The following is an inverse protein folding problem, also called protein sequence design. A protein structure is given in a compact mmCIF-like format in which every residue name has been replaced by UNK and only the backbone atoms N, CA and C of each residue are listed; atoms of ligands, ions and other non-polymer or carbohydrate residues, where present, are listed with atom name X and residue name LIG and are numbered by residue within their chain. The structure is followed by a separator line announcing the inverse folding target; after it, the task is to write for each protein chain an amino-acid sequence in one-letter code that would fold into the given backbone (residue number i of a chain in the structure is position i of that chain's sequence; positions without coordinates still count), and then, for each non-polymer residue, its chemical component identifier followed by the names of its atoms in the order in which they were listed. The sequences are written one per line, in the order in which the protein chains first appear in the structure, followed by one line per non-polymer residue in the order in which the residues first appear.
data_IF_392279440333
#
_entry.id   IF_392279440333
#
_cell.length_a   1.000
_cell.length_b   1.000
_cell.length_c   1.000
_cell.angle_alpha   90.00
_cell.angle_beta   90.00
_cell.angle_gamma   90.00
#
_symmetry.space_group_name_H-M   'P 1'
#
loop_
_entity.id
_entity.type
_entity.pdbx_description
1 polymer ?
#
# COMPACT_ATOMS: atom_id res chain seq x y z
N UNK A 1 4.99 19.65 10.66
CA UNK A 1 4.97 19.17 11.66
C UNK A 1 5.44 20.46 12.64
N UNK A 2 6.13 21.35 12.64
CA UNK A 2 6.70 22.75 13.72
C UNK A 2 5.36 23.05 14.37
N UNK A 3 3.76 22.83 13.78
CA UNK A 3 3.18 23.69 14.13
C UNK A 3 2.04 22.40 15.40
N UNK A 4 2.28 20.76 14.92
CA UNK A 4 1.68 20.43 15.48
C UNK A 4 2.43 19.21 16.48
N UNK A 5 3.49 19.17 16.44
CA UNK A 5 4.52 18.40 16.63
C UNK A 5 5.48 19.25 17.35
N UNK A 6 5.75 18.22 18.89
CA UNK A 6 7.37 18.20 19.81
C UNK A 6 8.48 17.85 18.74
N UNK A 7 9.65 18.68 19.17
CA UNK A 7 10.88 18.23 18.59
C UNK A 7 11.31 16.83 18.85
N UNK A 8 11.01 15.76 19.57
CA UNK A 8 10.80 14.33 19.72
C UNK A 8 10.27 13.17 18.52
N UNK A 9 9.60 14.35 18.53
CA UNK A 9 8.16 13.63 16.76
C UNK A 9 8.88 13.84 15.65
N UNK A 10 9.94 14.70 15.43
CA UNK A 10 10.63 14.84 14.24
C UNK A 10 11.68 13.89 13.70
N UNK A 11 11.88 12.99 13.98
CA UNK A 11 12.30 12.10 13.53
C UNK A 11 11.50 10.77 13.12
N UNK A 12 10.34 10.90 13.54
CA UNK A 12 9.02 9.76 12.79
C UNK A 12 8.44 10.00 12.19
N UNK A 13 9.27 11.72 11.00
CA UNK A 13 8.93 11.66 9.60
C UNK A 13 9.56 10.35 8.99
N UNK A 14 10.46 10.09 9.13
CA UNK A 14 11.80 8.81 8.32
C UNK A 14 10.41 6.89 8.78
N UNK A 15 9.86 7.11 9.34
CA UNK A 15 8.94 5.97 9.50
C UNK A 15 7.71 6.45 8.10
N UNK A 16 7.88 7.34 7.67
CA UNK A 16 6.25 7.72 6.48
C UNK A 16 6.50 6.78 5.37
N UNK A 17 7.69 7.10 5.38
CA UNK A 17 7.65 6.10 3.50
C UNK A 17 7.30 4.79 3.50
N UNK A 18 8.13 4.43 4.53
CA UNK A 18 8.28 2.61 4.79
C UNK A 18 6.42 2.37 5.04
N UNK A 19 5.87 2.91 5.95
CA UNK A 19 4.09 2.58 6.16
C UNK A 19 3.41 3.25 5.39
N UNK A 20 3.51 4.37 3.94
CA UNK A 20 3.16 4.33 3.03
C UNK A 20 3.37 3.47 2.03
N UNK A 21 4.45 3.13 1.81
CA UNK A 21 4.86 1.69 0.62
C UNK A 21 3.62 0.15 1.34
N UNK A 22 3.89 -0.10 2.89
CA UNK A 22 2.76 -0.66 2.91
C UNK A 22 1.66 -1.08 3.03
N UNK A 23 0.63 0.42 2.63
CA UNK A 23 -0.48 0.57 2.60
C UNK A 23 -0.50 0.40 1.11
N UNK A 24 0.06 0.34 -0.11
CA UNK A 24 0.56 -0.26 -1.25
C UNK A 24 -0.15 -1.74 -1.28
N UNK A 25 0.76 -2.31 -0.28
CA UNK A 25 0.78 -3.90 -0.37
C UNK A 25 -1.09 -4.48 0.50
N UNK A 26 -0.96 -3.27 1.31
CA UNK A 26 -2.18 -3.70 2.33
C UNK A 26 -3.23 -3.58 0.49
N UNK A 27 -3.66 -2.79 -0.44
CA UNK A 27 -4.03 -2.75 -1.40
C UNK A 27 -4.14 -3.83 -1.74
N UNK A 28 -3.04 -4.57 -2.66
CA UNK A 28 -2.46 -5.46 -3.44
C UNK A 28 -3.25 -6.92 -2.73
N UNK A 29 -3.05 -7.10 -1.39
CA UNK A 29 -3.33 -8.32 -0.73
C UNK A 29 -4.74 -8.38 -0.64
N UNK A 30 -5.27 -7.33 -0.58
CA UNK A 30 -6.76 -7.41 -0.11
C UNK A 30 -7.76 -7.58 -1.76
N UNK A 31 -7.27 -7.41 -3.03
CA UNK A 31 -7.32 -7.73 -4.06
C UNK A 31 -7.32 -9.04 -4.52
N UNK A 32 -6.28 -9.71 -3.75
CA UNK A 32 -6.25 -11.11 -4.18
C UNK A 32 -6.89 -11.84 -3.43
N UNK A 33 -7.06 -11.55 -2.13
CA UNK A 33 -7.91 -12.06 -1.06
C UNK A 33 -9.11 -11.88 -1.72
N UNK A 34 -9.97 -10.85 -1.94
CA UNK A 34 -11.21 -11.27 -2.82
C UNK A 34 -11.51 -12.34 -3.82
N UNK A 35 -10.44 -12.40 -4.61
CA UNK A 35 -10.45 -13.47 -5.41
C UNK A 35 -10.29 -15.32 -4.62
N UNK A 36 -9.74 -15.27 -4.08
CA UNK A 36 -9.38 -16.44 -3.31
C UNK A 36 -11.12 -16.51 -2.46
N UNK A 37 -11.90 -15.59 -1.60
CA UNK A 37 -12.63 -15.80 -0.79
C UNK A 37 -14.34 -16.34 -2.17
N UNK A 38 -13.95 -15.45 -3.71
CA UNK A 38 -14.67 -16.10 -4.76
C UNK A 38 -14.22 -17.91 -5.09
N UNK A 39 -13.33 -18.16 -4.66
CA UNK A 39 -13.07 -19.33 -4.75
C UNK A 39 -12.89 -20.38 -3.26
N UNK A 40 -14.01 -19.40 -2.61
CA UNK A 40 -14.52 -20.45 -1.09
C UNK A 40 -12.68 -20.79 -0.39
N UNK A 41 -11.87 -19.91 -0.90
CA UNK A 41 -10.48 -20.56 0.18
C UNK A 41 -9.83 -19.81 1.12
N UNK A 42 -11.45 -19.39 1.95
CA UNK A 42 -11.75 -19.15 3.34
C UNK A 42 -10.23 -19.32 4.48
N UNK A 43 -10.17 -20.75 4.23
CA UNK A 43 -9.19 -21.46 5.82
C UNK A 43 -7.58 -20.80 5.12
N UNK A 44 -7.02 -19.97 4.09
CA UNK A 44 -5.69 -20.45 3.26
C UNK A 44 -5.74 -18.51 4.13
N UNK A 45 -6.42 -17.49 3.45
CA UNK A 45 -6.74 -16.56 4.07
C UNK A 45 -6.71 -16.34 5.54
N UNK A 46 -6.92 -17.16 6.39
CA UNK A 46 -6.83 -16.86 8.12
C UNK A 46 -5.75 -17.43 8.55
N UNK A 47 -4.78 -18.50 7.68
CA UNK A 47 -4.01 -18.76 8.14
C UNK A 47 -2.98 -17.84 7.74
N UNK A 48 -2.37 -17.22 6.54
CA UNK A 48 -1.46 -16.72 5.91
C UNK A 48 -1.65 -15.21 6.74
N UNK A 49 -2.57 -14.69 7.66
CA UNK A 49 -2.96 -13.53 7.80
C UNK A 49 -2.80 -14.02 9.16
N UNK A 50 -2.85 -15.02 10.26
CA UNK A 50 -2.47 -15.02 11.17
C UNK A 50 -1.02 -15.37 11.44
N UNK A 51 -0.28 -16.15 10.34
CA UNK A 51 0.83 -16.14 10.19
C UNK A 51 2.11 -15.14 10.09
N UNK A 52 1.60 -13.78 8.80
CA UNK A 52 2.25 -12.90 8.87
C UNK A 52 1.90 -11.91 10.29
N UNK A 53 0.45 -11.82 11.10
CA UNK A 53 0.68 -11.08 12.22
C UNK A 53 1.71 -11.42 13.00
N UNK A 54 1.71 -13.18 13.12
CA UNK A 54 2.49 -13.12 14.16
C UNK A 54 3.93 -13.07 13.91
N UNK A 55 4.42 -13.15 12.98
CA UNK A 55 5.23 -12.55 12.17
C UNK A 55 5.53 -11.19 12.57
N UNK A 56 5.23 -10.66 11.90
CA UNK A 56 4.80 -9.03 12.67
C UNK A 56 5.49 -8.15 13.91
N UNK A 57 4.60 -9.17 14.83
CA UNK A 57 4.85 -9.50 16.06
C UNK A 57 6.39 -9.66 16.64
N UNK A 58 6.69 -10.62 16.46
CA UNK A 58 7.80 -11.31 16.49
C UNK A 58 9.29 -10.54 16.07
N UNK A 59 9.01 -9.95 14.91
CA UNK A 59 10.19 -8.95 14.22
C UNK A 59 10.20 -7.85 15.06
N UNK A 60 9.06 -7.07 15.28
CA UNK A 60 8.83 -5.42 16.12
C UNK A 60 9.46 -6.11 17.62
N UNK A 61 9.38 -7.31 18.16
CA UNK A 61 9.68 -7.54 19.76
C UNK A 61 11.47 -7.45 19.38
N UNK A 62 11.93 -7.85 18.52
CA UNK A 62 13.41 -8.36 17.87
C UNK A 62 14.09 -7.03 18.10
N UNK A 63 13.32 -6.41 16.74
CA UNK A 63 14.36 -5.10 15.98
C UNK A 63 13.86 -3.80 16.73
N UNK A 64 12.97 -3.63 17.65
CA UNK A 64 12.45 -2.46 18.15
C UNK A 64 13.49 -1.69 19.52
N UNK A 65 13.64 -3.05 19.87
CA UNK A 65 14.96 -3.21 21.17
C UNK A 65 15.98 -2.28 20.58
N UNK A 66 16.20 -2.89 19.60
CA UNK A 66 17.87 -2.50 18.47
C UNK A 66 17.96 -1.79 18.14
N UNK A 67 16.89 -1.10 16.88
CA UNK A 67 17.07 -0.19 15.53
C UNK A 67 16.30 0.60 16.40
N UNK A 68 15.31 1.01 17.42
CA UNK A 68 14.45 1.87 18.09
C UNK A 68 12.97 2.05 17.34
N UNK A 69 12.34 2.53 17.03
CA UNK A 69 11.11 2.70 17.04
C UNK A 69 10.72 2.57 15.02
N UNK A 70 12.10 3.16 14.26
CA UNK A 70 12.43 3.30 13.29
C UNK A 70 12.05 1.88 12.58
N UNK A 71 12.47 0.72 13.36
CA UNK A 71 12.20 -0.63 12.78
C UNK A 71 10.92 -0.92 12.49
N UNK A 72 10.07 -0.45 13.18
CA UNK A 72 8.26 -0.48 13.14
C UNK A 72 7.79 -0.39 11.91
N UNK A 73 8.39 1.07 11.04
CA UNK A 73 7.99 1.16 9.89
C UNK A 73 8.68 0.19 8.58
N UNK A 74 9.59 -0.57 8.72
CA UNK A 74 10.29 -1.81 7.72
C UNK A 74 9.47 -3.02 8.24
N UNK A 75 9.80 -3.27 9.21
CA UNK A 75 8.92 -4.54 9.84
C UNK A 75 7.62 -5.08 9.32
N UNK A 76 7.37 -3.65 9.52
CA UNK A 76 5.53 -3.61 8.77
C UNK A 76 5.78 -3.50 7.12
N UNK A 77 6.30 -3.16 6.27
CA UNK A 77 6.64 -3.15 4.92
C UNK A 77 6.70 -4.40 4.77
N UNK A 78 7.90 -5.06 5.26
CA UNK A 78 8.39 -6.47 5.19
C UNK A 78 7.14 -7.43 5.42
N UNK A 79 6.30 -7.13 6.48
CA UNK A 79 5.38 -8.47 6.58
C UNK A 79 4.28 -8.32 5.99
N UNK A 80 3.79 -7.01 5.50
CA UNK A 80 2.64 -6.87 4.12
C UNK A 80 3.05 -7.12 2.91
N UNK A 81 4.47 -7.19 2.36
CA UNK A 81 4.94 -7.30 1.39
C UNK A 81 5.17 -8.99 1.09
N UNK A 82 5.29 -9.73 2.40
CA UNK A 82 5.27 -11.18 2.15
C UNK A 82 3.39 -12.01 2.08
N UNK A 83 2.59 -10.90 2.72
CA UNK A 83 1.00 -11.17 3.34
C UNK A 83 0.96 -11.12 1.43
N UNK A 84 1.05 -10.25 0.93
CA UNK A 84 0.81 -9.88 -0.60
C UNK A 84 0.98 -11.20 -1.39
N UNK A 85 2.65 -11.81 -1.17
CA UNK A 85 3.43 -12.90 -2.06
C UNK A 85 2.42 -13.88 -1.23
N UNK A 86 2.44 -13.98 -0.21
CA UNK A 86 1.50 -15.44 0.32
C UNK A 86 -0.01 -15.71 -0.85
N UNK A 87 -0.76 -14.37 -0.76
CA UNK A 87 -2.19 -14.26 -1.12
C UNK A 87 -2.28 -14.75 -2.53
N UNK A 88 -0.92 -13.80 -2.94
CA UNK A 88 -0.78 -14.29 -4.74
C UNK A 88 -0.51 -15.57 -5.35
N UNK A 89 0.31 -16.01 -4.45
CA UNK A 89 0.63 -17.70 -4.36
C UNK A 89 -0.79 -18.64 -3.89
N UNK A 90 -1.16 -18.19 -2.92
CA UNK A 90 -2.74 -18.71 -2.60
C UNK A 90 -4.04 -19.01 -4.02
N UNK A 91 -4.04 -17.37 -4.25
CA UNK A 91 -4.83 -17.08 -5.32
C UNK A 91 -4.34 -17.78 -6.75
N UNK A 92 -3.25 -17.66 -7.16
CA UNK A 92 -2.98 -18.28 -8.27
C UNK A 92 -3.45 -19.84 -8.07
N UNK A 93 -3.03 -20.83 -6.79
CA UNK A 93 -3.21 -22.11 -6.67
C UNK A 93 -5.05 -22.40 -7.05
N UNK A 94 -5.55 -21.68 -6.43
CA UNK A 94 -6.96 -21.54 -5.77
C UNK A 94 -7.48 -21.25 -7.74
N UNK A 95 -7.08 -20.31 -8.41
CA UNK A 95 -7.23 -20.71 -9.95
C UNK A 95 -7.29 -21.36 -10.73
N UNK A 96 -5.72 -22.11 -10.21
CA UNK A 96 -5.58 -23.97 -11.26
C UNK A 96 -6.57 -24.56 -10.51
N UNK A 97 -6.75 -25.22 -9.19
CA UNK A 97 -7.37 -26.21 -9.02
C UNK A 97 -8.89 -25.86 -9.57
N UNK A 98 -9.00 -24.77 -10.19
CA UNK A 98 -10.84 -24.09 -10.34
C UNK A 98 -10.60 -24.52 -12.32
N UNK A 99 -9.41 -24.85 -12.83
CA UNK A 99 -9.52 -24.63 -14.32
C UNK A 99 -9.55 -23.40 -15.05
N UNK A 100 -9.04 -22.21 -14.39
CA UNK A 100 -9.30 -21.01 -15.10
C UNK A 100 -7.50 -20.76 -15.42
N UNK A 101 -8.00 -20.21 -16.80
CA UNK A 101 -6.40 -20.27 -17.23
C UNK A 101 -5.82 -19.04 -17.30
N UNK A 102 -6.86 -18.30 -17.64
CA UNK A 102 -6.60 -16.42 -17.62
C UNK A 102 -6.11 -15.61 -16.55
N UNK A 103 -5.12 -15.22 -16.20
CA UNK A 103 -4.64 -13.91 -15.53
C UNK A 103 -4.99 -13.29 -15.04
N UNK A 104 -5.98 -13.11 -14.66
CA UNK A 104 -6.36 -12.05 -14.04
C UNK A 104 -5.29 -10.52 -13.61
N UNK A 105 -4.61 -10.88 -12.84
CA UNK A 105 -3.62 -10.55 -12.84
C UNK A 105 -1.98 -10.58 -12.92
N UNK A 106 -1.14 -10.17 -14.34
CA UNK A 106 -0.35 -10.25 -14.88
C UNK A 106 0.95 -10.13 -13.62
N UNK A 107 1.22 -11.45 -13.04
CA UNK A 107 2.79 -11.38 -12.27
C UNK A 107 3.90 -9.87 -12.38
N UNK A 108 4.35 -10.32 -14.18
CA UNK A 108 4.99 -9.10 -14.12
C UNK A 108 4.70 -7.78 -13.88
N UNK A 109 3.55 -7.87 -14.09
CA UNK A 109 3.20 -6.01 -13.64
C UNK A 109 2.95 -5.93 -11.80
N UNK A 110 2.62 -7.29 -11.59
CA UNK A 110 2.75 -7.23 -9.80
C UNK A 110 4.10 -6.75 -9.72
N UNK A 111 5.23 -7.10 -9.69
CA UNK A 111 6.38 -7.04 -9.33
C UNK A 111 6.88 -5.97 -10.04
N UNK A 112 6.85 -5.14 -10.93
CA UNK A 112 7.18 -4.35 -11.32
C UNK A 112 7.14 -2.97 -10.54
N UNK A 113 5.40 -2.88 -10.27
CA UNK A 113 4.75 -2.35 -9.86
C UNK A 113 4.92 -2.22 -8.36
N UNK A 114 5.47 -3.12 -7.06
CA UNK A 114 5.86 -3.25 -6.24
C UNK A 114 7.43 -2.88 -6.20
N UNK A 115 8.50 -3.35 -7.19
CA UNK A 115 9.55 -2.65 -6.92
C UNK A 115 9.55 -1.11 -7.28
N UNK A 116 8.93 -0.66 -7.83
CA UNK A 116 8.78 0.73 -8.48
C UNK A 116 8.31 1.39 -6.98
N UNK A 117 7.49 0.82 -6.41
CA UNK A 117 6.32 1.61 -5.06
C UNK A 117 7.47 1.77 -4.10
N UNK A 118 8.57 0.39 -3.61
CA UNK A 118 9.74 0.30 -2.97
C UNK A 118 10.91 1.42 -3.18
N UNK A 119 11.04 1.24 -4.61
CA UNK A 119 11.98 2.34 -5.13
C UNK A 119 11.75 3.80 -4.88
N UNK A 120 10.54 4.23 -5.04
CA UNK A 120 10.16 5.51 -4.73
C UNK A 120 9.96 5.53 -3.41
N UNK A 121 9.79 4.81 -2.31
CA UNK A 121 9.93 4.87 -1.04
C UNK A 121 11.31 5.62 -0.45
N UNK A 122 12.38 4.94 -0.76
CA UNK A 122 13.65 5.29 -1.04
C UNK A 122 14.18 6.15 -1.18
N UNK A 123 13.97 6.62 -2.58
CA UNK A 123 13.72 8.01 -3.03
C UNK A 123 13.60 9.33 -2.29
N UNK A 124 12.22 8.65 -1.35
CA UNK A 124 11.34 9.64 -0.90
C UNK A 124 12.52 10.16 0.83
N UNK A 125 12.81 8.65 1.17
CA UNK A 125 14.07 9.12 2.46
C UNK A 125 14.73 9.45 1.88
N UNK A 126 15.66 9.85 0.56
CA UNK A 126 16.56 10.67 0.27
C UNK A 126 16.50 11.84 0.36
N UNK A 127 15.23 11.92 0.03
CA UNK A 127 15.09 13.53 -0.38
C UNK A 127 13.92 14.26 0.91
N UNK A 128 13.80 13.25 2.08
CA UNK A 128 13.63 13.89 2.94
C UNK A 128 15.27 14.51 4.24
N UNK A 129 16.10 14.13 3.70
CA UNK A 129 17.77 14.81 3.75
C UNK A 129 17.63 16.35 3.51
N UNK A 130 16.97 16.47 2.63
CA UNK A 130 16.64 17.73 2.02
C UNK A 130 15.76 19.01 1.64
N UNK A 131 15.83 19.80 2.81
CA UNK A 131 14.80 20.43 3.09
C UNK A 131 13.96 21.23 1.95
N UNK A 132 14.68 21.90 0.53
CA UNK A 132 14.09 22.21 -0.33
C UNK A 132 13.54 21.23 -1.13
N UNK A 133 14.38 20.67 -1.68
CA UNK A 133 13.52 19.38 -2.18
C UNK A 133 12.38 18.65 -1.77
N UNK A 134 11.97 18.53 -0.59
CA UNK A 134 10.63 18.48 0.05
C UNK A 134 9.70 19.45 -0.11
N UNK A 135 10.16 20.57 0.22
CA UNK A 135 8.70 21.42 0.04
C UNK A 135 8.72 21.77 -1.63
N UNK A 136 9.42 21.84 -2.33
CA UNK A 136 9.37 21.65 -3.75
C UNK A 136 8.17 20.57 -4.53
N UNK A 137 8.37 19.09 -3.76
CA UNK A 137 7.74 18.16 -3.97
C UNK A 137 6.17 18.63 -3.61
N UNK A 138 5.96 19.24 -2.61
CA UNK A 138 4.72 19.44 -1.60
C UNK A 138 4.06 20.26 -2.58
N UNK A 139 4.66 21.61 -2.59
CA UNK A 139 4.27 22.46 -3.86
C UNK A 139 3.14 21.40 -5.08
N UNK A 140 4.54 20.74 -5.67
CA UNK A 140 4.34 20.16 -6.86
C UNK A 140 3.01 19.39 -6.86
N UNK A 141 2.90 18.83 -5.49
CA UNK A 141 1.92 18.05 -5.36
C UNK A 141 0.54 18.40 -5.47
N UNK A 142 0.61 19.78 -4.21
CA UNK A 142 -0.55 20.94 -4.43
C UNK A 142 -0.70 21.23 -5.88
N UNK A 143 0.20 21.84 -6.44
CA UNK A 143 -0.15 22.06 -7.82
C UNK A 143 -1.24 21.31 -8.91
N UNK A 144 -0.69 19.85 -8.72
CA UNK A 144 -1.36 18.90 -9.03
C UNK A 144 -2.47 18.55 -9.16
N UNK A 145 -2.70 18.41 -7.56
CA UNK A 145 -4.62 18.52 -7.28
C UNK A 145 -5.25 19.23 -7.60
N UNK A 146 -5.13 20.29 -7.25
CA UNK A 146 -5.74 21.79 -7.63
C UNK A 146 -6.01 21.75 -9.47
N UNK A 147 -5.28 21.45 -10.39
CA UNK A 147 -5.27 20.67 -11.51
C UNK A 147 -6.29 19.80 -11.25
N UNK A 148 -6.14 18.34 -11.11
CA UNK A 148 -7.12 17.47 -11.03
C UNK A 148 -8.76 17.88 -10.86
N UNK A 149 -8.75 18.56 -9.46
CA UNK A 149 -9.79 19.11 -8.80
C UNK A 149 -11.07 19.69 -9.73
N UNK A 150 -10.34 20.37 -11.00
CA UNK A 150 -11.10 20.67 -11.92
C UNK A 150 -11.63 19.69 -12.98
N UNK A 151 -11.10 18.62 -12.64
CA UNK A 151 -11.35 17.40 -13.88
C UNK A 151 -12.26 16.52 -13.42
N UNK A 152 -11.78 15.86 -11.82
CA UNK A 152 -12.75 15.18 -10.60
C UNK A 152 -14.21 16.00 -10.52
N UNK A 153 -13.81 17.45 -10.69
CA UNK A 153 -15.53 18.11 -10.46
C UNK A 153 -16.34 17.76 -11.55
N UNK A 154 -15.74 18.20 -13.11
CA UNK A 154 -16.35 17.65 -14.13
C UNK A 154 -16.80 16.32 -14.62
N UNK A 155 -15.95 15.21 -13.57
CA UNK A 155 -16.54 13.88 -13.94
C UNK A 155 -17.92 13.70 -13.11
N UNK A 156 -17.58 14.09 -11.89
CA UNK A 156 -18.59 13.73 -10.35
C UNK A 156 -20.14 14.56 -11.29
N UNK A 157 -19.88 15.95 -12.02
CA UNK A 157 -21.15 16.93 -12.63
C UNK A 157 -21.69 15.79 -13.85
N UNK A 158 -20.82 15.03 -14.49
CA UNK A 158 -21.94 13.92 -15.40
C UNK A 158 -22.25 12.72 -15.03
N UNK A 159 -21.60 12.51 -13.89
CA UNK A 159 -21.94 11.35 -12.96
C UNK A 159 -23.67 11.37 -12.60
N UNK A 160 -23.53 13.05 -11.76
CA UNK A 160 -25.00 13.25 -11.33
C UNK A 160 -25.99 13.50 -11.87
N UNK A 161 -25.50 13.67 -13.53
CA UNK A 161 -26.38 13.94 -14.25
C UNK A 161 -27.08 12.98 -15.37
N UNK A 162 -26.05 11.30 -14.61
CA UNK A 162 -26.38 10.63 -15.51
C UNK A 162 -28.00 9.47 -14.76
N UNK A 163 -27.52 9.65 -13.32
CA UNK A 163 -28.86 9.40 -12.51
C UNK A 163 -30.06 10.05 -12.38
N UNK A 164 -29.96 11.30 -13.39
CA UNK A 164 -31.57 12.37 -13.13
C UNK A 164 -32.10 11.46 -14.43
N UNK A 165 -31.90 10.51 -15.62
CA UNK A 165 -32.36 10.18 -17.19
C UNK A 165 -32.46 8.76 -16.47
N UNK A 166 -32.18 7.86 -15.42
CA UNK A 166 -33.30 6.64 -15.75
C UNK A 166 -34.51 6.75 -14.89
N UNK A 167 -34.52 8.16 -13.48
CA UNK A 167 -35.51 8.19 -13.29
C UNK A 167 -36.92 8.96 -13.43
N UNK A 168 -36.79 9.16 -15.41
CA UNK A 168 -38.35 9.43 -15.73
C UNK A 168 -38.56 8.45 -17.18
#
# INVERSE_FOLDING_TARGET
LRIMATEEYREAIWIIPPVSASVFFIFLYMMFANVEMYFDENRGILVISIVCSVANLILNGIFIPVCGYMAAGWTTLFCYGLLTIFHYLLMKRARRKNRISDAIFPGKLFLAVSFCVIGLSCVILVVYRWNILRYGILILEAGVLLILRKKLAGIWRQMGKGDKKHEK
#
